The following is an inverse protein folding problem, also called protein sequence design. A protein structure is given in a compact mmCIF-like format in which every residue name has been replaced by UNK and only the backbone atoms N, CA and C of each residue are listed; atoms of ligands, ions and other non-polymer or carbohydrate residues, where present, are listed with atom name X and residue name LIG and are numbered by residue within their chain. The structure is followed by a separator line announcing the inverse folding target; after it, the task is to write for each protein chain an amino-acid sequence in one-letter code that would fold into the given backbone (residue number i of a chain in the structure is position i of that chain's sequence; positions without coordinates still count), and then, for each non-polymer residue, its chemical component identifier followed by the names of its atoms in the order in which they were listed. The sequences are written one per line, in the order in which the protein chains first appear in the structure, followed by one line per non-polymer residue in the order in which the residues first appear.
data_IF_503881792549
#
_entry.id   IF_503881792549
#
_cell.length_a   1.000
_cell.length_b   1.000
_cell.length_c   1.000
_cell.angle_alpha   90.00
_cell.angle_beta   90.00
_cell.angle_gamma   90.00
#
_symmetry.space_group_name_H-M   'P 1'
#
loop_
_entity.id
_entity.type
_entity.pdbx_description
1 polymer ?
#
# COMPACT_ATOMS: atom_id res chain seq x y z
N UNK A 1 -3.06 -14.06 16.90
CA UNK A 1 -2.24 -12.94 18.23
C UNK A 1 -1.64 -11.75 17.48
N UNK A 2 -2.23 -10.92 18.35
CA UNK A 2 -1.91 -9.18 18.11
C UNK A 2 -0.64 -9.24 18.48
N UNK A 3 0.44 -8.82 18.04
CA UNK A 3 1.50 -8.17 18.49
C UNK A 3 1.82 -6.39 18.74
N UNK A 4 2.03 -6.14 19.85
CA UNK A 4 2.67 -4.33 19.69
C UNK A 4 3.85 -4.34 20.36
N UNK A 5 4.42 -3.98 19.48
CA UNK A 5 5.75 -3.32 19.52
C UNK A 5 6.24 -1.87 19.67
N UNK A 6 6.76 -1.29 20.64
CA UNK A 6 6.77 0.54 20.54
C UNK A 6 8.06 0.15 20.05
N UNK A 7 8.87 0.97 18.61
CA UNK A 7 9.96 1.09 18.79
C UNK A 7 10.55 2.14 19.60
N UNK A 8 11.86 2.35 20.04
CA UNK A 8 12.62 3.50 20.55
C UNK A 8 12.76 4.47 19.85
N UNK A 9 12.53 4.76 18.66
CA UNK A 9 12.13 5.79 17.70
C UNK A 9 10.78 6.41 18.27
N UNK A 10 9.70 6.21 19.30
CA UNK A 10 8.23 6.02 19.24
C UNK A 10 7.27 5.82 18.19
N UNK A 11 7.92 5.24 17.06
CA UNK A 11 6.97 4.34 16.20
C UNK A 11 6.39 2.96 17.27
N UNK A 12 4.96 3.15 16.51
CA UNK A 12 4.14 1.39 17.19
C UNK A 12 4.34 0.69 15.69
N UNK A 13 4.54 -0.35 16.26
CA UNK A 13 4.29 -1.37 15.35
C UNK A 13 3.65 -2.42 15.59
N UNK A 14 2.28 -2.64 14.95
CA UNK A 14 1.12 -3.43 14.85
C UNK A 14 1.67 -4.08 14.17
N UNK A 15 1.61 -6.14 14.52
CA UNK A 15 1.19 -7.10 13.93
C UNK A 15 0.25 -8.33 14.22
N UNK A 16 0.09 -8.41 13.23
CA UNK A 16 -1.49 -10.12 13.19
C UNK A 16 -0.80 -11.02 12.32
N UNK A 17 -1.10 -12.43 12.57
CA UNK A 17 -0.60 -13.77 12.08
C UNK A 17 -1.89 -13.96 11.78
N UNK A 18 -3.15 -13.38 11.74
CA UNK A 18 -4.38 -14.16 11.73
C UNK A 18 -5.35 -12.63 11.81
N UNK A 19 -5.75 -12.20 11.09
CA UNK A 19 -7.39 -11.48 11.24
C UNK A 19 -8.20 -11.42 10.56
N UNK A 20 -9.18 -11.98 11.08
CA UNK A 20 -10.80 -12.32 10.27
C UNK A 20 -10.66 -10.86 9.77
N UNK A 21 -11.67 -10.99 8.30
CA UNK A 21 -11.90 -10.18 7.59
C UNK A 21 -12.80 -8.89 7.97
N UNK A 22 -13.48 -9.25 8.77
CA UNK A 22 -14.62 -8.11 9.41
C UNK A 22 -13.64 -7.78 10.35
N UNK A 23 -12.64 -8.04 10.96
CA UNK A 23 -11.53 -7.30 12.09
C UNK A 23 -10.54 -6.53 11.31
N UNK A 24 -9.80 -6.85 9.80
CA UNK A 24 -8.72 -6.10 9.17
C UNK A 24 -8.95 -4.49 8.85
N UNK A 25 -10.01 -4.42 8.75
CA UNK A 25 -10.96 -2.65 8.70
C UNK A 25 -10.32 -1.66 10.08
N UNK A 26 -10.52 -2.62 10.88
CA UNK A 26 -10.51 -1.85 12.85
C UNK A 26 -8.96 -2.39 12.75
N UNK A 27 -7.92 -2.88 12.41
CA UNK A 27 -6.98 -3.22 12.99
C UNK A 27 -5.80 -2.41 11.81
N UNK A 28 -6.32 -1.99 10.62
CA UNK A 28 -5.83 -0.81 9.84
C UNK A 28 -5.59 0.66 10.76
N UNK A 29 -7.21 0.72 11.26
CA UNK A 29 -7.03 1.67 11.75
C UNK A 29 -6.33 2.55 12.76
N UNK A 30 -5.73 4.16 12.77
CA UNK A 30 -4.65 5.15 12.89
C UNK A 30 -3.04 4.01 12.77
N UNK A 31 -2.96 4.02 11.79
CA UNK A 31 -1.86 3.36 10.96
C UNK A 31 -1.87 4.31 9.97
N UNK A 32 -0.37 4.96 9.94
CA UNK A 32 0.25 5.38 8.88
C UNK A 32 0.57 4.92 7.40
N UNK A 33 1.48 3.82 8.18
CA UNK A 33 2.14 2.91 7.03
C UNK A 33 2.22 1.77 7.46
N UNK A 34 1.73 0.76 6.23
CA UNK A 34 1.38 -0.50 6.37
C UNK A 34 2.72 -0.99 5.07
N UNK A 35 3.35 -2.14 5.95
CA UNK A 35 3.82 -3.45 4.95
C UNK A 35 3.22 -4.50 4.90
N UNK A 36 3.70 -4.59 3.56
CA UNK A 36 3.01 -5.52 2.58
C UNK A 36 3.55 -6.95 2.11
N UNK A 37 3.01 -7.62 1.11
CA UNK A 37 3.98 -8.48 0.54
C UNK A 37 5.43 -8.53 0.26
N UNK A 38 6.14 -8.72 0.36
CA UNK A 38 7.74 -8.47 -0.36
C UNK A 38 8.12 -9.29 -1.53
N UNK A 39 7.78 -10.22 -1.90
CA UNK A 39 7.71 -10.95 -3.10
C UNK A 39 6.80 -11.12 -4.33
N UNK A 40 6.16 -9.49 -4.24
CA UNK A 40 5.30 -9.14 -5.12
C UNK A 40 5.48 -8.16 -6.09
N UNK A 41 5.67 -8.62 -7.16
CA UNK A 41 5.76 -7.40 -8.47
C UNK A 41 4.43 -6.23 -8.23
N UNK A 42 3.85 -6.71 -7.72
CA UNK A 42 2.26 -5.44 -7.44
C UNK A 42 1.63 -5.36 -6.04
N UNK A 43 0.65 -4.70 -5.51
CA UNK A 43 0.53 -4.56 -4.38
C UNK A 43 -0.77 -5.54 -4.09
N UNK A 44 -1.06 -6.27 -3.06
CA UNK A 44 -2.30 -7.01 -2.79
C UNK A 44 -3.30 -6.16 -2.76
N UNK A 45 -4.44 -7.14 -2.38
CA UNK A 45 -5.61 -6.07 -2.33
C UNK A 45 -5.78 -5.78 -0.73
N UNK A 46 -5.16 -6.06 0.17
CA UNK A 46 -4.28 -5.36 1.73
C UNK A 46 -4.15 -3.73 1.18
N UNK A 47 -3.57 -4.20 0.43
CA UNK A 47 -2.43 -2.65 0.06
C UNK A 47 -3.34 -1.88 -0.28
N UNK A 48 -4.35 -2.17 -1.47
CA UNK A 48 -5.04 -1.54 -1.86
C UNK A 48 -6.12 -0.52 -0.99
N UNK A 49 -6.76 -1.70 -0.64
CA UNK A 49 -7.43 -1.12 0.69
C UNK A 49 -6.92 -0.29 1.79
N UNK A 50 -5.65 -0.11 2.08
CA UNK A 50 -5.14 0.47 2.97
C UNK A 50 -4.74 1.58 2.15
N UNK A 51 -4.45 1.84 0.92
CA UNK A 51 -4.39 3.04 0.01
C UNK A 51 -5.29 3.78 -0.23
N UNK A 52 -6.79 3.32 0.12
CA UNK A 52 -7.70 3.85 0.09
C UNK A 52 -8.11 4.71 1.21
N UNK A 53 -7.73 3.99 2.12
CA UNK A 53 -7.91 4.55 4.18
C UNK A 53 -6.18 6.04 3.57
N UNK A 54 -5.77 6.30 2.91
CA UNK A 54 -4.28 7.14 2.91
C UNK A 54 -3.15 6.09 3.83
N UNK A 55 -3.05 5.38 3.87
CA UNK A 55 -2.56 4.42 4.58
C UNK A 55 -0.84 4.26 3.48
N UNK A 56 0.07 4.79 4.16
CA UNK A 56 1.68 4.63 3.20
C UNK A 56 1.65 3.07 3.04
N UNK A 57 1.83 2.55 1.74
CA UNK A 57 2.15 1.11 1.75
C UNK A 57 3.69 0.62 1.41
N UNK A 58 4.07 0.16 2.11
CA UNK A 58 5.78 -0.50 1.80
C UNK A 58 5.93 -1.99 1.16
N UNK A 59 5.93 -2.07 0.12
CA UNK A 59 6.02 -3.02 -0.81
C UNK A 59 6.37 -3.65 -1.62
N UNK A 60 5.66 -4.48 -2.64
CA UNK A 60 6.47 -4.68 -4.43
C UNK A 60 5.64 -3.72 -4.65
N UNK A 61 5.63 -3.02 -5.71
CA UNK A 61 5.25 -2.44 -6.38
C UNK A 61 6.48 -1.86 -8.07
N UNK A 62 6.71 -2.75 -8.82
CA UNK A 62 7.74 -2.52 -9.85
C UNK A 62 7.06 -2.24 -10.50
N UNK A 63 8.19 -1.48 -11.82
CA UNK A 63 8.05 -0.57 -13.14
C UNK A 63 6.77 -0.92 -13.81
N UNK A 64 7.21 -2.47 -14.31
CA UNK A 64 6.55 -3.06 -14.89
C UNK A 64 4.48 -3.07 -14.46
N UNK A 65 4.58 -3.22 -12.97
CA UNK A 65 3.11 -2.82 -12.37
C UNK A 65 2.45 -1.36 -12.50
N UNK A 66 3.16 -0.30 -12.85
CA UNK A 66 3.24 1.22 -13.15
C UNK A 66 2.80 1.30 -15.09
N UNK A 67 3.55 0.80 -15.34
CA UNK A 67 3.90 0.47 -17.16
C UNK A 67 2.65 -0.12 -17.60
N UNK A 68 2.04 -0.92 -17.16
CA UNK A 68 0.70 -1.97 -17.37
C UNK A 68 -0.49 -0.96 -16.94
N UNK A 69 -0.54 -0.10 -15.97
CA UNK A 69 -1.57 0.84 -15.82
C UNK A 69 -1.11 1.98 -16.42
N UNK A 70 -0.57 2.24 -17.29
CA UNK A 70 0.49 3.26 -17.74
C UNK A 70 0.46 4.58 -16.74
N UNK A 71 1.05 4.78 -15.80
CA UNK A 71 1.02 5.52 -14.72
C UNK A 71 2.42 5.64 -14.83
N UNK A 72 2.67 7.08 -15.03
CA UNK A 72 4.06 7.79 -15.04
C UNK A 72 4.07 8.84 -13.74
N UNK A 73 3.31 9.08 -13.40
CA UNK A 73 2.91 10.31 -12.51
C UNK A 73 2.85 9.76 -10.83
N UNK A 74 1.90 8.86 -10.62
CA UNK A 74 1.37 8.44 -8.95
C UNK A 74 2.47 7.03 -8.81
N UNK A 75 3.12 7.42 -8.03
CA UNK A 75 4.21 6.21 -7.73
C UNK A 75 4.03 6.39 -6.18
N UNK A 76 2.96 5.85 -5.56
CA UNK A 76 2.84 6.29 -4.13
C UNK A 76 3.48 4.96 -3.02
N UNK A 77 3.63 3.87 -3.36
CA UNK A 77 4.22 2.79 -2.68
C UNK A 77 5.44 2.69 -2.89
N UNK A 78 5.83 2.56 -2.01
CA UNK A 78 7.51 2.30 -1.55
C UNK A 78 8.03 1.09 -2.19
N UNK A 79 8.60 0.93 -3.22
CA UNK A 79 8.61 -0.54 -3.47
C UNK A 79 10.26 -0.92 -2.67
N UNK A 80 10.18 -2.00 -2.09
CA UNK A 80 11.56 -3.08 -1.22
C UNK A 80 11.81 -3.68 -1.98
N UNK A 81 12.60 -4.03 -1.85
CA UNK A 81 13.59 -5.23 -2.52
C UNK A 81 13.17 -6.31 -1.33
N UNK A 82 13.28 -7.78 -1.41
CA UNK A 82 13.06 -8.55 0.33
C UNK A 82 14.38 -9.07 0.75
N UNK A 83 15.19 -7.30 1.17
CA UNK A 83 16.29 -7.59 1.46
C UNK A 83 16.45 -6.90 3.14
N UNK A 84 16.48 -7.38 3.89
CA UNK A 84 16.53 -6.84 5.24
C UNK A 84 16.85 -5.14 5.62
N UNK A 85 18.09 -4.96 4.43
CA UNK A 85 18.74 -3.72 4.52
C UNK A 85 18.02 -2.77 3.47
N UNK A 86 17.55 -3.20 2.72
CA UNK A 86 16.89 -2.51 1.67
C UNK A 86 15.47 -2.20 2.06
N UNK A 87 14.61 -2.72 3.26
CA UNK A 87 13.50 -1.98 4.10
C UNK A 87 13.68 -1.66 4.96
N UNK A 88 15.03 -1.54 5.78
CA UNK A 88 14.80 -0.80 6.71
C UNK A 88 15.40 -0.02 6.46
N UNK A 89 16.56 0.92 5.43
CA UNK A 89 17.00 2.24 4.94
C UNK A 89 15.81 2.65 4.45
N UNK A 90 14.72 1.90 3.86
CA UNK A 90 13.36 3.25 3.34
C UNK A 90 12.57 3.26 4.29
N UNK A 91 12.23 2.28 5.22
CA UNK A 91 11.73 2.77 6.51
C UNK A 91 12.53 3.67 7.32
N UNK A 92 13.15 3.81 7.47
CA UNK A 92 14.53 4.68 8.38
C UNK A 92 14.54 6.42 7.45
N UNK A 93 14.35 6.04 6.78
CA UNK A 93 14.49 7.64 5.40
C UNK A 93 13.47 8.17 5.41
N UNK A 94 11.68 6.83 5.32
CA UNK A 94 10.05 7.70 5.57
C UNK A 94 10.22 7.95 7.39
N UNK A 95 10.42 7.46 8.26
CA UNK A 95 10.79 8.07 9.76
C UNK A 95 11.43 9.09 9.92
N UNK A 96 12.44 9.33 9.03
CA UNK A 96 13.63 10.68 9.16
C UNK A 96 12.54 11.70 8.38
N UNK A 97 11.61 11.69 7.47
CA UNK A 97 10.92 12.42 6.46
C UNK A 97 9.18 12.22 6.84
N UNK A 98 8.56 12.61 8.04
CA UNK A 98 7.35 12.71 8.24
C UNK A 98 6.41 13.54 6.96
N UNK A 99 6.59 14.62 6.28
CA UNK A 99 6.08 15.44 5.45
C UNK A 99 5.90 14.54 4.27
N UNK A 100 7.20 13.29 3.81
CA UNK A 100 6.92 12.35 2.92
C UNK A 100 5.61 11.41 3.06
N UNK A 101 5.46 11.48 4.39
CA UNK A 101 4.23 10.15 4.75
C UNK A 101 2.80 10.94 4.19
N UNK A 102 2.58 12.36 4.12
CA UNK A 102 1.78 13.05 4.14
C UNK A 102 1.33 13.06 2.72
N UNK A 103 2.70 13.36 2.18
CA UNK A 103 2.17 13.55 0.26
C UNK A 103 1.88 12.34 -0.05
N UNK A 104 2.75 11.14 0.38
CA UNK A 104 2.31 9.74 -0.22
C UNK A 104 1.04 9.05 -0.30
N UNK A 105 0.77 9.02 1.18
CA UNK A 105 -0.75 8.87 1.62
C UNK A 105 -1.87 9.75 0.53
N UNK A 106 -1.66 11.20 0.39
CA UNK A 106 -2.47 11.84 -0.66
C UNK A 106 -2.58 11.07 -1.83
N UNK A 107 -1.30 11.13 -2.33
CA UNK A 107 -1.01 10.57 -3.58
C UNK A 107 -1.56 8.98 -3.65
N UNK A 108 -1.76 8.06 -2.89
CA UNK A 108 -2.29 6.41 -2.14
C UNK A 108 -3.45 6.70 -3.11
N UNK A 109 -4.65 7.86 -2.14
CA UNK A 109 -5.63 7.87 -2.41
C UNK A 109 -6.37 8.23 -4.15
N UNK A 110 -5.69 9.41 -4.57
CA UNK A 110 -5.60 9.77 -6.02
C UNK A 110 -5.20 8.54 -6.64
N UNK A 111 -4.38 7.90 -6.72
CA UNK A 111 -3.71 6.40 -7.57
C UNK A 111 -4.91 5.51 -7.30
N UNK A 112 -5.69 5.32 -6.25
CA UNK A 112 -6.97 4.49 -6.09
C UNK A 112 -8.07 5.02 -6.52
N UNK A 113 -8.37 6.34 -6.70
CA UNK A 113 -9.52 7.06 -7.27
C UNK A 113 -9.15 6.51 -8.71
N UNK A 114 -8.06 6.58 -9.53
CA UNK A 114 -7.82 6.76 -10.46
C UNK A 114 -7.73 5.52 -11.46
N UNK A 115 -6.87 4.46 -10.56
CA UNK A 115 -7.08 2.80 -10.93
C UNK A 115 -8.28 1.73 -10.97
N UNK A 116 -8.66 2.00 -9.04
CA UNK A 116 -9.21 1.10 -8.76
C UNK A 116 -10.13 1.72 -8.07
N UNK A 117 -10.93 2.73 -8.84
CA UNK A 117 -12.28 2.80 -8.82
C UNK A 117 -13.38 1.83 -9.26
N UNK A 118 -14.36 1.15 -8.38
CA UNK A 118 -14.90 -0.07 -8.49
C UNK A 118 -15.52 0.23 -9.65
N UNK A 119 -16.71 1.47 -9.46
CA UNK A 119 -17.38 1.72 -11.20
C UNK A 119 -16.72 1.71 -12.44
N UNK A 120 -15.62 2.39 -12.70
CA UNK A 120 -14.79 2.58 -13.45
C UNK A 120 -14.08 0.79 -13.94
N UNK A 121 -13.63 0.19 -12.59
CA UNK A 121 -13.23 -1.43 -13.25
C UNK A 121 -14.48 -2.18 -13.93
N UNK A 122 -15.43 -2.33 -13.19
CA UNK A 122 -16.76 -2.88 -13.82
C UNK A 122 -16.88 -2.53 -14.51
N UNK A 123 -17.04 -1.52 -15.49
CA UNK A 123 -17.80 -0.68 -16.59
C UNK A 123 -16.42 -1.23 -17.77
N UNK A 124 -15.14 -1.17 -17.28
CA UNK A 124 -13.85 -2.08 -18.12
C UNK A 124 -14.31 -3.44 -18.48
N UNK A 125 -14.59 -4.19 -17.58
CA UNK A 125 -14.86 -5.51 -17.77
C UNK A 125 -16.29 -6.07 -18.64
N UNK A 126 -17.42 -5.03 -18.24
CA UNK A 126 -18.34 -4.80 -19.43
C UNK A 126 -17.85 -4.44 -20.99
N UNK A 127 -17.39 -3.67 -21.33
CA UNK A 127 -16.88 -3.09 -22.12
C UNK A 127 -16.05 -4.18 -23.05
N UNK A 128 -15.35 -5.05 -22.16
CA UNK A 128 -14.44 -5.90 -22.61
C UNK A 128 -15.04 -7.15 -23.32
N UNK A 129 -16.51 -7.45 -22.78
CA UNK A 129 -17.51 -8.70 -22.79
C UNK A 129 -17.94 -8.57 -24.02
N UNK A 130 -18.65 -6.95 -24.31
CA UNK A 130 -19.79 -6.44 -24.87
C UNK A 130 -18.33 -6.79 -26.27
N UNK A 131 -17.54 -6.47 -26.35
CA UNK A 131 -16.42 -6.34 -27.57
C UNK A 131 -15.89 -7.48 -28.18
N UNK A 132 -16.17 -8.53 -27.93
CA UNK A 132 -15.26 -9.90 -27.75
C UNK A 132 -16.54 -10.91 -27.70
#
# INVERSE_FOLDING_TARGET
YKLYYRHPSGCEIKQTVFTPYDECEHFMDGCDVMLDQLYSYSPGLNALYAMSKGIVVVGGAEEEHYNLLGEDRLRPIINVRPEGNDIYNKLESLLANTNKISQLSADSIEYIKKHHCPIKVAKECLDFWEKN
#
